data_IF_501659152286
#
_entry.id   IF_501659152286
#
_cell.length_a   1.000
_cell.length_b   1.000
_cell.length_c   1.000
_cell.angle_alpha   90.00
_cell.angle_beta   90.00
_cell.angle_gamma   90.00
#
_symmetry.space_group_name_H-M   'P 1'
#
loop_
_entity.id
_entity.type
_entity.pdbx_description
1 polymer ?
#
# COMPACT_ATOMS: atom_id res chain seq x y z
N UNK A 1 -22.13 43.51 -21.45
CA UNK A 1 -20.78 43.55 -20.01
C UNK A 1 -20.89 42.35 -19.48
N UNK A 2 -19.18 41.85 -20.27
CA UNK A 2 -19.21 40.06 -19.75
C UNK A 2 -18.67 39.78 -18.80
N UNK A 3 -19.36 39.19 -18.11
CA UNK A 3 -19.05 38.69 -16.31
C UNK A 3 -18.02 37.39 -16.68
N UNK A 4 -16.74 38.27 -17.00
CA UNK A 4 -15.58 37.49 -16.93
C UNK A 4 -15.05 37.10 -15.58
N UNK A 5 -16.10 36.34 -14.76
CA UNK A 5 -15.96 36.26 -13.18
C UNK A 5 -15.65 34.62 -13.48
N UNK A 6 -13.76 34.34 -13.94
CA UNK A 6 -13.63 33.09 -13.71
C UNK A 6 -13.65 32.49 -12.58
N UNK A 7 -14.78 32.08 -11.91
CA UNK A 7 -14.76 31.43 -9.92
C UNK A 7 -13.62 29.56 -10.37
N UNK A 8 -12.89 30.12 -9.31
CA UNK A 8 -12.13 29.12 -9.21
C UNK A 8 -12.47 28.07 -8.05
N UNK A 9 -12.52 27.03 -7.77
CA UNK A 9 -13.08 26.70 -6.84
C UNK A 9 -11.83 26.55 -5.43
N UNK A 10 -12.51 26.68 -4.66
CA UNK A 10 -10.98 27.20 -3.61
C UNK A 10 -10.83 25.28 -2.64
N UNK A 11 -9.48 24.95 -2.90
CA UNK A 11 -9.39 23.55 -2.55
C UNK A 11 -8.63 23.58 -1.11
N UNK A 12 -9.62 22.33 -0.97
CA UNK A 12 -9.90 22.68 0.63
C UNK A 12 -8.11 21.68 1.66
N UNK A 13 -8.05 22.08 2.20
CA UNK A 13 -6.76 22.46 3.13
C UNK A 13 -6.79 21.04 3.45
N UNK A 14 -5.32 20.13 2.79
CA UNK A 14 -5.33 18.50 2.53
C UNK A 14 -5.82 18.07 1.38
N UNK A 15 -6.50 18.16 0.21
CA UNK A 15 -6.37 17.70 -0.78
C UNK A 15 -5.49 18.21 -1.76
N UNK A 16 -4.39 17.26 -2.21
CA UNK A 16 -3.54 17.57 -2.97
C UNK A 16 -4.36 16.99 -4.33
N UNK A 17 -4.89 17.83 -5.09
CA UNK A 17 -5.10 16.88 -6.71
C UNK A 17 -4.26 17.60 -7.33
N UNK A 18 -3.15 17.20 -6.97
CA UNK A 18 -1.67 17.04 -8.07
C UNK A 18 -1.91 16.32 -8.61
N UNK A 19 -1.35 15.91 -9.85
CA UNK A 19 -1.15 14.46 -10.95
C UNK A 19 0.40 13.63 -10.46
N UNK A 20 1.40 15.06 -9.64
CA UNK A 20 2.42 14.25 -9.14
C UNK A 20 2.60 13.47 -8.62
N UNK A 21 1.62 14.37 -7.50
CA UNK A 21 1.48 13.51 -5.99
C UNK A 21 0.33 12.13 -6.06
N UNK A 22 -0.35 12.43 -7.01
CA UNK A 22 -0.82 11.13 -7.11
C UNK A 22 -0.32 9.86 -8.17
N UNK A 23 0.71 10.27 -9.01
CA UNK A 23 1.66 9.02 -9.19
C UNK A 23 2.68 8.65 -8.34
N UNK A 24 3.30 9.97 -7.02
CA UNK A 24 3.90 9.08 -6.41
C UNK A 24 3.78 8.70 -5.23
N UNK A 25 2.17 8.76 -4.77
CA UNK A 25 1.35 8.18 -3.47
C UNK A 25 0.94 6.46 -4.23
N UNK A 26 0.94 6.45 -5.37
CA UNK A 26 0.48 5.10 -6.40
C UNK A 26 1.43 4.11 -6.49
N UNK A 27 3.05 4.94 -6.67
CA UNK A 27 4.30 4.60 -7.01
C UNK A 27 4.72 3.67 -5.07
N UNK A 28 4.30 4.70 -4.42
CA UNK A 28 4.58 4.77 -2.73
C UNK A 28 4.20 2.99 -2.58
N UNK A 29 2.70 3.10 -2.86
CA UNK A 29 1.85 1.67 -2.45
C UNK A 29 2.29 1.00 -3.23
N UNK A 30 2.67 0.72 -4.58
CA UNK A 30 3.26 -0.41 -5.37
C UNK A 30 4.73 -0.88 -4.37
N UNK A 31 5.57 -0.38 -4.18
CA UNK A 31 6.94 -0.48 -3.83
C UNK A 31 6.69 -1.07 -2.43
N UNK A 32 6.01 -0.50 -1.33
CA UNK A 32 5.35 -0.91 -0.30
C UNK A 32 4.64 -2.37 0.07
N UNK A 33 3.81 -2.47 -1.23
CA UNK A 33 3.42 -3.84 -1.14
C UNK A 33 4.54 -4.39 -1.65
N UNK A 34 4.79 -4.65 -2.94
CA UNK A 34 6.25 -5.51 -3.02
C UNK A 34 6.80 -6.03 -2.05
N UNK A 35 7.72 -5.17 -1.42
CA UNK A 35 8.59 -5.31 -0.12
C UNK A 35 8.24 -6.29 1.40
N UNK A 36 6.14 -6.35 1.24
CA UNK A 36 6.00 -6.99 1.88
C UNK A 36 6.12 -8.15 1.70
N UNK A 37 5.54 -7.95 0.47
CA UNK A 37 5.11 -9.77 -0.46
C UNK A 37 6.60 -10.71 -0.17
N UNK A 38 8.02 -10.01 -0.34
CA UNK A 38 9.53 -10.51 -0.35
C UNK A 38 9.19 -10.64 1.07
N UNK A 39 8.99 -9.82 1.96
CA UNK A 39 9.50 -9.91 3.23
C UNK A 39 8.65 -10.92 3.66
N UNK A 40 7.46 -11.67 3.76
CA UNK A 40 6.54 -12.82 3.44
C UNK A 40 6.90 -13.77 2.91
N UNK A 41 7.53 -13.97 1.67
CA UNK A 41 7.96 -15.13 0.90
C UNK A 41 9.32 -15.24 1.24
N UNK A 42 10.46 -14.37 2.10
CA UNK A 42 11.53 -14.83 2.36
C UNK A 42 11.11 -15.41 4.30
N UNK A 43 10.15 -14.48 4.66
CA UNK A 43 9.83 -15.27 6.03
C UNK A 43 9.10 -17.11 5.93
N UNK A 44 8.52 -17.30 4.77
CA UNK A 44 7.89 -18.32 4.60
C UNK A 44 9.42 -19.16 4.67
N UNK A 45 9.93 -18.91 3.61
CA UNK A 45 11.30 -19.73 2.88
C UNK A 45 12.47 -20.02 4.14
N UNK A 46 12.86 -19.09 4.77
CA UNK A 46 13.41 -20.03 6.40
C UNK A 46 12.93 -20.76 7.17
N UNK A 47 11.96 -21.04 7.05
CA UNK A 47 11.12 -22.11 7.98
C UNK A 47 10.57 -23.61 6.79
N UNK A 48 11.07 -23.64 5.01
CA UNK A 48 10.66 -24.75 4.32
C UNK A 48 11.05 -26.16 5.28
N UNK A 49 12.04 -26.03 5.84
CA UNK A 49 12.73 -27.93 6.46
C UNK A 49 11.46 -28.08 7.27
N UNK A 50 10.26 -27.16 8.11
CA UNK A 50 9.61 -27.40 9.07
C UNK A 50 8.34 -28.35 8.88
N UNK A 51 8.28 -29.41 9.20
CA UNK A 51 7.07 -30.19 8.81
C UNK A 51 6.71 -30.79 9.53
N UNK A 52 5.35 -30.68 9.79
CA UNK A 52 4.48 -31.89 10.27
C UNK A 52 4.62 -32.67 10.17
N UNK A 53 4.34 -34.00 11.18
CA UNK A 53 4.65 -35.38 10.94
C UNK A 53 3.65 -35.84 10.01
N UNK A 54 2.68 -34.98 9.38
CA UNK A 54 2.06 -35.56 7.96
C UNK A 54 2.61 -34.77 6.79
N UNK A 55 4.07 -34.46 6.97
CA UNK A 55 4.61 -33.92 5.68
C UNK A 55 4.42 -33.10 5.35
N UNK A 56 3.42 -32.15 6.14
CA UNK A 56 3.08 -30.57 5.58
C UNK A 56 3.53 -29.32 6.20
N UNK A 57 4.09 -28.20 5.19
CA UNK A 57 4.63 -26.71 5.92
C UNK A 57 4.17 -26.63 7.32
N UNK A 58 4.88 -25.98 7.99
CA UNK A 58 4.63 -25.64 9.47
C UNK A 58 4.27 -24.17 9.32
N UNK A 59 5.02 -23.43 8.44
CA UNK A 59 4.42 -22.26 8.32
C UNK A 59 4.45 -21.99 6.85
N UNK A 60 3.10 -21.88 6.60
CA UNK A 60 2.68 -20.80 4.86
C UNK A 60 2.07 -19.89 5.31
N UNK A 61 1.67 -18.85 4.00
CA UNK A 61 0.78 -17.38 3.53
C UNK A 61 -0.47 -17.98 3.97
N UNK A 62 -1.21 -17.31 4.79
CA UNK A 62 -2.39 -16.82 4.77
C UNK A 62 -3.47 -15.62 4.00
N UNK A 63 -2.70 -15.54 3.16
CA UNK A 63 -3.47 -15.11 2.27
C UNK A 63 -3.05 -13.22 2.69
N UNK A 64 -4.25 -12.39 2.66
CA UNK A 64 -4.43 -10.90 2.84
C UNK A 64 -4.75 -10.68 4.44
N UNK A 65 -3.90 -10.19 4.88
CA UNK A 65 -5.63 -8.78 6.01
C UNK A 65 -5.83 -7.71 5.79
N UNK A 66 -6.75 -7.58 6.54
CA UNK A 66 -7.71 -6.67 6.05
C UNK A 66 -6.66 -4.97 5.78
N UNK A 67 -7.24 -4.07 4.97
CA UNK A 67 -6.71 -3.25 4.77
C UNK A 67 -6.78 -1.97 5.69
N UNK A 68 -5.84 -1.23 5.46
CA UNK A 68 -5.24 0.01 6.33
C UNK A 68 -4.28 1.20 6.00
N UNK A 69 -5.32 2.14 6.57
CA UNK A 69 -4.26 3.51 6.13
C UNK A 69 -2.91 3.70 6.77
N UNK A 70 -1.91 3.65 6.17
CA UNK A 70 -0.51 3.53 6.98
C UNK A 70 0.07 5.15 7.09
N UNK A 71 0.18 6.28 7.90
CA UNK A 71 0.95 7.38 7.24
C UNK A 71 2.16 7.52 7.06
N UNK A 72 2.62 8.05 5.91
CA UNK A 72 4.25 7.97 5.41
C UNK A 72 4.31 9.60 5.00
N UNK A 73 5.64 9.66 4.40
CA UNK A 73 6.39 11.04 4.06
C UNK A 73 5.09 11.61 2.93
N UNK A 74 4.72 10.70 2.23
CA UNK A 74 3.53 10.99 0.91
C UNK A 74 2.40 11.24 1.46
N UNK A 75 2.55 11.34 2.68
CA UNK A 75 0.99 10.96 2.83
C UNK A 75 0.21 9.38 3.59
N UNK A 76 -1.23 9.70 3.41
CA UNK A 76 -1.59 8.17 3.77
C UNK A 76 -1.63 7.29 2.99
N UNK A 77 -1.51 5.79 2.85
CA UNK A 77 -1.09 5.05 2.27
C UNK A 77 -2.37 3.74 1.92
N UNK A 78 -2.97 3.54 1.60
CA UNK A 78 -3.55 1.89 1.49
C UNK A 78 -3.26 0.71 1.80
N UNK A 79 -3.12 -0.12 2.51
CA UNK A 79 -1.93 -1.33 2.73
C UNK A 79 -3.00 -2.35 2.71
N UNK A 80 -2.49 -3.61 1.82
CA UNK A 80 -3.36 -4.72 2.69
C UNK A 80 -1.73 -6.17 2.54
N UNK A 81 -1.63 -6.76 4.17
CA UNK A 81 -0.55 -7.15 4.26
C UNK A 81 -0.76 -8.19 3.75
N UNK A 82 0.34 -9.31 2.95
CA UNK A 82 0.05 -10.64 2.71
C UNK A 82 0.88 -11.51 3.51
#
# INVERSE_FOLDING_TARGET
>A
MDDDTTITPLHQPGSVEDPLTEIARDGARRMLAAALRAEADAFVARHAEETLPDGRQRVVRHGYGPERSIQTGIGALEVRRP
#
